data_IF_128306980351
#
_entry.id   IF_128306980351
#
_cell.length_a   1.000
_cell.length_b   1.000
_cell.length_c   1.000
_cell.angle_alpha   90.00
_cell.angle_beta   90.00
_cell.angle_gamma   90.00
#
_symmetry.space_group_name_H-M   'P 1'
#
loop_
_entity.id
_entity.type
_entity.pdbx_description
1 polymer ?
#
# COMPACT_ATOMS: atom_id res chain seq x y z
N UNK A 1 -0.46 -26.77 9.01
CA UNK A 1 0.14 -27.88 7.20
C UNK A 1 -0.55 -27.21 6.26
N UNK A 2 0.57 -27.03 5.72
CA UNK A 2 1.02 -26.75 4.44
C UNK A 2 0.15 -27.39 3.37
N UNK A 3 -0.92 -27.01 2.80
CA UNK A 3 -1.45 -27.09 1.53
C UNK A 3 -0.37 -26.75 0.90
N UNK A 4 0.04 -28.54 0.11
CA UNK A 4 0.14 -28.17 -1.37
C UNK A 4 -0.35 -28.40 -1.85
N UNK A 5 -0.43 -27.29 -2.72
CA UNK A 5 -0.89 -27.18 -4.17
C UNK A 5 -0.79 -28.26 -4.77
N UNK A 6 -1.82 -29.76 -5.02
CA UNK A 6 -1.34 -30.50 -6.19
C UNK A 6 -1.00 -30.30 -7.32
N UNK A 7 0.07 -30.93 -7.80
CA UNK A 7 0.23 -30.65 -9.17
C UNK A 7 -0.56 -30.04 -10.46
N UNK A 8 -1.05 -28.84 -10.33
CA UNK A 8 -1.64 -27.80 -11.70
C UNK A 8 -0.92 -28.30 -12.85
N UNK A 9 -1.84 -28.60 -13.68
CA UNK A 9 -1.34 -29.07 -14.85
C UNK A 9 -1.53 -27.87 -16.02
N UNK A 10 -1.40 -26.51 -15.45
CA UNK A 10 -1.48 -25.33 -16.26
C UNK A 10 -0.17 -24.79 -16.47
N UNK A 11 1.23 -25.03 -15.87
CA UNK A 11 2.01 -24.15 -16.58
C UNK A 11 1.83 -23.77 -18.17
N UNK A 12 1.91 -24.72 -19.03
CA UNK A 12 1.75 -24.95 -20.25
C UNK A 12 1.13 -23.57 -21.11
N UNK A 13 -0.35 -23.49 -19.97
CA UNK A 13 -0.88 -22.32 -20.99
C UNK A 13 -0.94 -20.54 -20.55
N UNK A 14 0.18 -20.47 -20.00
CA UNK A 14 1.02 -19.27 -19.37
C UNK A 14 1.62 -18.51 -20.61
N UNK A 15 1.47 -16.98 -21.11
CA UNK A 15 1.98 -16.34 -21.79
C UNK A 15 3.31 -16.62 -21.33
N UNK A 16 4.03 -16.20 -22.03
CA UNK A 16 5.93 -16.12 -21.60
C UNK A 16 6.22 -15.06 -20.46
N UNK A 17 5.66 -14.03 -20.89
CA UNK A 17 5.63 -12.40 -20.17
C UNK A 17 4.35 -11.92 -19.77
N UNK A 18 3.42 -12.60 -18.59
CA UNK A 18 2.00 -12.20 -18.30
C UNK A 18 2.05 -11.05 -18.02
N UNK A 19 1.13 -10.05 -17.93
CA UNK A 19 1.02 -8.46 -17.16
C UNK A 19 0.29 -8.65 -16.53
N UNK A 20 0.52 -8.15 -15.01
CA UNK A 20 -0.81 -7.86 -13.90
C UNK A 20 -2.00 -7.64 -14.65
N UNK A 21 -3.05 -8.18 -14.36
CA UNK A 21 -4.11 -8.08 -14.40
C UNK A 21 -4.74 -9.14 -16.11
N UNK A 22 -3.62 -9.66 -17.18
CA UNK A 22 -4.23 -10.79 -17.67
C UNK A 22 -5.24 -11.77 -17.36
N UNK A 23 -5.74 -11.64 -18.32
CA UNK A 23 -6.90 -12.78 -18.56
C UNK A 23 -6.73 -14.15 -19.23
N UNK A 24 -6.92 -15.29 -18.26
CA UNK A 24 -6.61 -16.81 -18.80
C UNK A 24 -7.79 -17.15 -18.69
N UNK A 25 -7.25 -17.93 -19.96
CA UNK A 25 -8.08 -18.90 -20.62
C UNK A 25 -9.39 -19.61 -19.34
N UNK A 26 -9.49 -20.15 -18.23
CA UNK A 26 -10.02 -20.76 -17.07
C UNK A 26 -10.06 -19.27 -16.82
N UNK A 27 -10.13 -18.30 -16.87
CA UNK A 27 -11.47 -16.98 -16.50
C UNK A 27 -10.35 -16.59 -15.21
N UNK A 28 -8.84 -17.15 -14.82
CA UNK A 28 -8.41 -16.54 -14.02
C UNK A 28 -7.79 -15.00 -14.15
N UNK A 29 -6.99 -14.08 -13.32
CA UNK A 29 -6.31 -13.17 -13.58
C UNK A 29 -5.15 -13.35 -13.39
N UNK A 30 -4.18 -13.06 -13.75
CA UNK A 30 -2.68 -13.25 -13.49
C UNK A 30 -2.20 -11.42 -12.61
N UNK A 31 -2.21 -12.41 -11.35
CA UNK A 31 -2.12 -11.04 -10.45
C UNK A 31 -0.54 -10.74 -9.93
N UNK A 32 0.19 -11.69 -9.83
CA UNK A 32 1.68 -11.06 -9.90
C UNK A 32 2.61 -12.53 -9.70
N UNK A 33 4.45 -13.03 -9.29
CA UNK A 33 4.81 -13.78 -9.52
C UNK A 33 5.41 -13.70 -7.89
N UNK A 34 5.52 -15.31 -7.21
CA UNK A 34 5.98 -15.20 -5.97
C UNK A 34 7.47 -16.24 -6.25
N UNK A 35 8.41 -16.06 -6.24
CA UNK A 35 9.47 -16.97 -6.63
C UNK A 35 9.18 -17.17 -8.28
N UNK A 36 9.28 -18.75 -8.54
CA UNK A 36 8.90 -19.47 -9.59
C UNK A 36 7.30 -19.62 -9.75
N UNK A 37 6.75 -19.55 -8.99
CA UNK A 37 5.27 -19.81 -9.14
C UNK A 37 4.32 -18.55 -9.47
N UNK A 38 3.59 -19.06 -10.51
CA UNK A 38 2.33 -17.63 -10.88
C UNK A 38 1.26 -17.41 -9.76
N UNK A 39 0.96 -15.66 -9.10
CA UNK A 39 -0.14 -15.84 -8.54
C UNK A 39 -1.51 -15.68 -9.10
N UNK A 40 -2.50 -16.65 -8.99
CA UNK A 40 -3.49 -16.07 -10.10
C UNK A 40 -4.63 -16.03 -8.85
N UNK A 41 -5.78 -15.18 -9.60
CA UNK A 41 -7.06 -14.70 -8.59
C UNK A 41 -8.15 -15.53 -9.53
N UNK A 42 -8.64 -15.98 -8.75
CA UNK A 42 -10.16 -17.13 -9.55
C UNK A 42 -11.11 -15.80 -9.05
N UNK A 43 -11.73 -14.99 -9.59
CA UNK A 43 -13.28 -14.34 -9.16
C UNK A 43 -13.85 -14.94 -8.65
N UNK A 44 -14.36 -16.32 -8.84
CA UNK A 44 -15.13 -17.44 -8.63
C UNK A 44 -15.17 -18.07 -6.91
N UNK A 45 -13.72 -17.93 -6.22
CA UNK A 45 -12.89 -18.68 -5.19
C UNK A 45 -12.39 -17.58 -4.29
N UNK A 46 -12.72 -17.89 -3.05
CA UNK A 46 -12.41 -17.23 -1.97
C UNK A 46 -11.04 -16.90 -1.76
N UNK A 47 -10.51 -16.06 -1.77
CA UNK A 47 -9.09 -15.46 -1.56
C UNK A 47 -8.40 -15.60 -1.00
N UNK A 48 -9.02 -16.38 0.21
CA UNK A 48 -8.50 -16.97 1.74
C UNK A 48 -9.27 -18.16 1.78
N UNK A 49 -8.68 -19.19 2.82
CA UNK A 49 -9.50 -20.31 3.56
C UNK A 49 -10.78 -19.86 4.40
N UNK A 50 -12.01 -20.20 4.47
CA UNK A 50 -12.51 -19.99 5.36
C UNK A 50 -12.55 -19.79 7.10
N UNK A 51 -11.29 -21.11 7.51
CA UNK A 51 -10.79 -20.89 8.61
C UNK A 51 -9.90 -19.77 8.83
N UNK A 52 -9.05 -19.32 7.90
CA UNK A 52 -8.24 -17.81 7.86
C UNK A 52 -9.22 -17.05 8.46
N UNK A 53 -10.35 -16.55 7.12
CA UNK A 53 -11.43 -15.93 7.03
C UNK A 53 -12.07 -15.79 8.50
N UNK A 54 -12.54 -16.60 9.34
CA UNK A 54 -12.98 -16.29 10.45
C UNK A 54 -12.20 -15.98 11.34
N UNK A 55 -10.56 -15.74 11.74
CA UNK A 55 -9.86 -15.24 12.26
C UNK A 55 -9.27 -13.78 11.90
N UNK A 56 -9.92 -13.45 10.85
CA UNK A 56 -9.53 -11.90 11.09
C UNK A 56 -10.22 -11.04 11.59
N UNK A 57 -10.38 -10.37 11.70
CA UNK A 57 -11.36 -9.02 12.66
C UNK A 57 -12.56 -9.16 11.32
N UNK A 58 -13.38 -8.74 11.98
CA UNK A 58 -14.97 -8.42 11.49
C UNK A 58 -15.09 -7.29 10.38
N UNK A 59 -13.99 -6.39 10.22
CA UNK A 59 -13.93 -5.52 9.50
C UNK A 59 -13.52 -6.20 7.85
N UNK A 60 -12.00 -6.92 8.45
CA UNK A 60 -11.79 -7.63 7.32
C UNK A 60 -12.32 -9.00 6.33
N UNK A 61 -13.53 -9.08 7.35
CA UNK A 61 -14.35 -9.97 6.84
C UNK A 61 -15.29 -9.65 5.43
N UNK A 62 -16.00 -8.13 6.21
CA UNK A 62 -16.72 -7.65 5.36
C UNK A 62 -15.98 -6.96 4.20
N UNK A 63 -14.68 -6.67 4.51
CA UNK A 63 -14.03 -6.54 3.21
C UNK A 63 -14.12 -6.96 2.16
N UNK A 64 -13.59 -8.23 2.74
CA UNK A 64 -13.25 -9.83 1.72
C UNK A 64 -14.41 -10.04 1.17
N UNK A 65 -16.17 -10.05 2.08
CA UNK A 65 -16.97 -10.19 1.36
C UNK A 65 -17.44 -9.28 0.00
N UNK A 66 -17.36 -8.10 0.41
CA UNK A 66 -17.78 -6.97 -0.66
C UNK A 66 -16.74 -6.89 -1.82
N UNK A 67 -15.87 -7.40 -1.59
CA UNK A 67 -14.35 -7.60 -2.63
C UNK A 67 -15.04 -9.33 -3.81
N UNK A 68 -15.33 -10.03 -3.02
CA UNK A 68 -15.63 -11.62 -3.61
C UNK A 68 -17.39 -11.39 -4.27
N UNK A 69 -18.06 -10.32 -3.52
CA UNK A 69 -19.18 -9.94 -4.29
C UNK A 69 -18.67 -9.08 -5.73
N UNK A 70 -18.17 -8.29 -5.49
CA UNK A 70 -17.84 -7.54 -7.29
C UNK A 70 -16.75 -8.43 -8.35
N UNK A 71 -15.91 -8.78 -7.57
CA UNK A 71 -15.48 -10.08 -8.32
C UNK A 71 -16.00 -11.15 -9.45
N UNK A 72 -17.31 -11.60 -8.44
CA UNK A 72 -17.84 -13.01 -8.82
C UNK A 72 -19.03 -12.14 -9.97
N UNK A 73 -19.23 -10.76 -9.85
CA UNK A 73 -20.35 -10.58 -10.55
C UNK A 73 -20.39 -10.61 -12.06
N UNK A 74 -19.46 -10.69 -12.70
CA UNK A 74 -18.79 -10.92 -13.91
C UNK A 74 -18.40 -9.73 -14.49
N UNK A 75 -18.26 -8.61 -13.51
CA UNK A 75 -17.42 -7.13 -13.96
C UNK A 75 -15.94 -7.52 -14.61
N UNK A 76 -15.35 -6.71 -15.51
CA UNK A 76 -14.05 -6.55 -16.18
C UNK A 76 -12.97 -6.31 -14.67
N UNK A 77 -12.61 -6.96 -14.36
CA UNK A 77 -11.35 -6.28 -13.19
C UNK A 77 -9.65 -5.14 -13.63
N UNK A 78 -9.77 -5.74 -14.54
CA UNK A 78 -8.65 -4.68 -15.22
C UNK A 78 -8.59 -3.76 -15.22
N UNK A 79 -9.46 -2.60 -14.91
CA UNK A 79 -9.54 -1.39 -15.16
C UNK A 79 -10.41 -0.64 -14.10
N UNK A 80 -10.43 -1.91 -12.68
CA UNK A 80 -11.61 -1.07 -12.12
C UNK A 80 -10.93 -0.55 -11.02
N UNK A 81 -10.89 0.47 -10.49
CA UNK A 81 -10.62 1.51 -9.21
C UNK A 81 -11.07 1.56 -8.43
N UNK A 82 -10.51 1.48 -7.22
CA UNK A 82 -11.35 1.78 -6.15
C UNK A 82 -10.85 2.98 -5.27
N UNK A 83 -11.45 4.38 -5.49
CA UNK A 83 -11.02 5.36 -4.76
C UNK A 83 -11.48 5.59 -2.71
N UNK A 84 -10.74 5.26 -2.56
CA UNK A 84 -10.24 6.03 -1.19
C UNK A 84 -10.27 7.92 -0.94
N UNK A 85 -11.10 8.27 -0.79
CA UNK A 85 -11.14 9.92 0.12
C UNK A 85 -11.12 9.58 1.80
N UNK A 86 -9.66 10.50 1.29
CA UNK A 86 -9.13 10.94 2.57
C UNK A 86 -9.37 12.74 2.84
N UNK A 87 -10.05 12.51 3.78
CA UNK A 87 -9.87 14.49 4.35
C UNK A 87 -7.83 14.62 4.77
N UNK A 88 -7.58 15.24 3.87
CA UNK A 88 -6.32 15.00 4.26
C UNK A 88 -5.89 16.77 4.76
N UNK A 89 -5.16 16.24 6.39
CA UNK A 89 -4.73 17.12 7.10
C UNK A 89 -3.32 17.44 5.97
N UNK A 90 -2.73 16.71 5.28
CA UNK A 90 -1.47 17.15 4.74
C UNK A 90 -1.61 18.03 3.16
N UNK A 91 -2.89 18.89 3.31
CA UNK A 91 -3.13 19.97 2.48
C UNK A 91 -2.84 21.36 3.10
N UNK A 92 -2.28 21.11 4.03
CA UNK A 92 -1.96 22.13 4.66
C UNK A 92 -0.48 22.28 4.61
N UNK A 93 0.25 21.35 3.89
CA UNK A 93 1.55 21.42 3.54
C UNK A 93 2.24 22.54 2.16
N UNK A 94 1.03 23.05 1.59
CA UNK A 94 1.22 23.91 0.06
C UNK A 94 1.68 25.04 1.28
N UNK A 95 2.46 26.16 1.12
CA UNK A 95 2.44 27.53 1.78
C UNK A 95 2.27 28.65 1.04
N UNK A 96 0.63 28.92 0.66
CA UNK A 96 0.14 29.62 0.06
C UNK A 96 -0.98 30.83 0.72
N UNK A 97 -0.72 31.31 1.70
CA UNK A 97 -1.54 32.36 1.61
C UNK A 97 -2.98 32.09 1.50
N UNK A 98 -4.22 32.19 3.04
CA UNK A 98 -4.81 32.52 2.92
C UNK A 98 -5.85 31.30 3.18
N UNK A 99 -6.92 30.81 3.59
CA UNK A 99 -7.90 30.00 3.75
C UNK A 99 -7.73 28.52 3.62
N UNK A 100 -7.73 27.84 4.70
CA UNK A 100 -7.43 26.44 4.95
C UNK A 100 -9.18 26.23 4.42
N UNK A 101 -8.84 25.64 3.26
CA UNK A 101 -9.95 24.57 2.65
C UNK A 101 -9.84 23.57 2.61
N UNK A 102 -10.82 22.62 3.52
CA UNK A 102 -10.68 21.12 3.56
C UNK A 102 -10.14 20.64 2.19
N UNK A 103 -8.81 20.03 1.95
CA UNK A 103 -8.96 19.56 0.53
C UNK A 103 -9.28 18.06 0.79
N UNK A 104 -10.05 17.54 0.58
CA UNK A 104 -9.91 15.70 0.23
C UNK A 104 -8.86 15.58 -0.89
N UNK A 105 -8.60 14.62 -0.12
CA UNK A 105 -7.24 13.66 -1.30
C UNK A 105 -7.77 12.94 -1.44
N UNK A 106 -7.51 12.06 -2.71
CA UNK A 106 -8.22 10.82 -3.74
C UNK A 106 -7.04 9.99 -3.83
N UNK A 107 -7.23 9.05 -3.24
CA UNK A 107 -6.33 7.50 -3.67
C UNK A 107 -6.81 6.86 -4.33
N UNK A 108 -6.62 6.09 -5.40
CA UNK A 108 -6.92 5.32 -6.23
C UNK A 108 -6.01 4.11 -6.22
N UNK A 109 -6.67 3.09 -6.17
CA UNK A 109 -5.89 1.71 -6.03
C UNK A 109 -6.81 0.82 -6.65
N UNK A 110 -6.22 0.11 -7.65
CA UNK A 110 -6.51 -1.15 -8.60
C UNK A 110 -7.26 -2.24 -7.84
N UNK A 111 -7.97 -2.36 -8.22
CA UNK A 111 -8.97 -3.58 -7.91
C UNK A 111 -8.27 -4.56 -7.54
N UNK A 112 -7.36 -5.29 -8.42
CA UNK A 112 -6.61 -6.73 -8.04
C UNK A 112 -5.17 -6.60 -6.93
N UNK A 113 -5.23 -5.33 -7.02
CA UNK A 113 -4.01 -4.99 -5.89
C UNK A 113 -4.46 -5.53 -4.22
N UNK A 114 -5.81 -5.47 -4.15
CA UNK A 114 -6.13 -6.12 -3.16
C UNK A 114 -6.25 -7.04 -2.23
N UNK A 115 -6.26 -8.21 -3.70
CA UNK A 115 -5.62 -9.40 -3.93
C UNK A 115 -4.23 -9.52 -2.90
N UNK A 116 -3.63 -8.38 -2.54
CA UNK A 116 -2.39 -8.35 -2.30
C UNK A 116 -2.68 -8.20 -0.39
N UNK A 117 -3.17 -8.16 -0.34
CA UNK A 117 -3.91 -7.78 1.87
C UNK A 117 -4.08 -9.03 2.18
N UNK A 118 -4.71 -10.03 1.14
CA UNK A 118 -5.03 -11.07 1.48
C UNK A 118 -3.97 -12.23 1.74
N UNK A 119 -2.82 -12.64 0.29
CA UNK A 119 -1.99 -13.23 -0.19
C UNK A 119 -0.30 -13.01 0.46
N UNK A 120 -0.44 -12.76 1.22
CA UNK A 120 0.94 -12.52 2.05
C UNK A 120 1.91 -12.06 0.53
N UNK A 121 1.27 -10.77 0.45
CA UNK A 121 2.52 -10.00 -0.48
C UNK A 121 2.80 -9.03 -0.22
N UNK A 122 3.77 -8.44 -0.86
CA UNK A 122 4.53 -7.36 -0.70
C UNK A 122 3.64 -5.88 -1.09
N UNK A 123 3.54 -5.56 -0.32
CA UNK A 123 2.05 -3.96 -0.55
C UNK A 123 2.52 -3.51 -1.56
N UNK A 124 2.07 -2.89 -2.25
CA UNK A 124 2.00 -1.60 -3.42
C UNK A 124 1.79 -0.01 -2.52
N UNK A 125 2.48 0.76 -2.89
CA UNK A 125 2.17 2.30 -2.61
C UNK A 125 1.17 2.60 -2.82
N UNK A 126 0.15 2.15 -3.30
CA UNK A 126 -1.50 2.47 -3.79
C UNK A 126 -1.76 1.83 -2.63
N UNK A 127 -1.75 0.98 -2.03
CA UNK A 127 -2.43 0.80 -0.25
C UNK A 127 -1.71 0.52 0.62
N UNK A 128 -0.56 1.31 0.58
CA UNK A 128 0.37 1.68 1.99
C UNK A 128 -0.07 3.45 2.19
N UNK A 129 -0.01 4.21 1.03
CA UNK A 129 -0.64 5.51 1.32
C UNK A 129 -1.86 5.66 1.70
N UNK A 130 -2.70 5.24 1.17
CA UNK A 130 -4.04 5.78 1.88
C UNK A 130 -3.61 5.48 3.52
N UNK A 131 -3.25 4.08 3.68
CA UNK A 131 -3.23 3.41 5.59
C UNK A 131 -2.03 4.65 5.90
N UNK A 132 -0.77 4.89 5.70
CA UNK A 132 -0.21 6.20 5.99
C UNK A 132 -0.81 7.33 6.47
N UNK A 133 -1.49 7.94 5.97
CA UNK A 133 -2.68 8.80 5.72
C UNK A 133 -3.43 8.90 7.25
N UNK A 134 -4.45 7.57 6.57
CA UNK A 134 -5.43 7.47 7.59
C UNK A 134 -5.01 6.88 9.28
N UNK A 135 -3.54 6.68 9.65
CA UNK A 135 -3.12 6.61 10.56
C UNK A 135 -2.58 7.65 11.37
N UNK A 136 -2.00 8.48 10.49
CA UNK A 136 -1.41 9.85 11.28
C UNK A 136 -2.59 10.62 11.65
N UNK A 137 -3.85 10.80 11.10
CA UNK A 137 -5.18 11.05 11.23
C UNK A 137 -5.35 10.41 12.26
N UNK A 138 -6.26 9.40 12.19
CA UNK A 138 -6.87 8.75 13.53
C UNK A 138 -6.28 8.53 14.79
N UNK A 139 -4.57 8.68 14.78
CA UNK A 139 -3.65 8.97 15.89
C UNK A 139 -4.27 10.58 16.12
N UNK A 140 -4.04 11.63 15.04
CA UNK A 140 -4.62 12.61 15.71
C UNK A 140 -6.14 12.69 16.16
N UNK A 141 -6.69 12.21 16.11
CA UNK A 141 -8.48 12.07 15.99
C UNK A 141 -8.22 11.47 17.34
N UNK A 142 -7.62 10.68 18.23
CA UNK A 142 -7.95 10.33 19.08
C UNK A 142 -6.53 10.61 20.15
N UNK A 143 -5.91 11.54 20.17
CA UNK A 143 -4.84 12.83 20.72
C UNK A 143 -3.83 11.34 21.14
N UNK A 144 -3.28 10.54 20.37
CA UNK A 144 -2.69 9.41 20.43
C UNK A 144 -1.18 10.26 19.48
N UNK A 145 -0.52 11.26 19.63
CA UNK A 145 0.01 12.08 19.34
C UNK A 145 1.57 11.79 19.29
N UNK A 146 1.79 10.22 19.73
CA UNK A 146 3.09 9.98 20.00
C UNK A 146 3.84 9.81 18.42
N UNK A 147 3.18 9.83 17.34
CA UNK A 147 3.64 9.09 15.93
C UNK A 147 3.31 9.49 15.18
N UNK A 148 3.69 9.75 13.78
CA UNK A 148 3.20 10.03 12.56
C UNK A 148 3.48 9.18 11.72
N UNK A 149 3.18 9.15 10.56
CA UNK A 149 3.91 7.86 9.38
C UNK A 149 3.71 8.85 8.01
N UNK A 150 4.90 9.04 7.56
CA UNK A 150 5.45 9.81 6.09
C UNK A 150 4.82 8.70 5.26
N UNK A 151 4.40 9.94 4.40
CA UNK A 151 3.75 9.03 2.70
C UNK A 151 5.18 8.34 2.63
N UNK A 152 4.83 6.84 1.92
CA UNK A 152 5.77 6.16 1.87
C UNK A 152 6.49 6.11 0.53
N UNK A 153 5.95 7.00 -0.55
CA UNK A 153 6.65 7.29 -1.77
C UNK A 153 8.04 8.11 -1.20
N UNK A 154 7.57 9.03 -0.46
CA UNK A 154 8.94 10.13 -0.19
C UNK A 154 10.42 9.82 0.39
N UNK A 155 10.54 8.21 0.67
CA UNK A 155 11.88 7.64 0.74
C UNK A 155 11.87 6.52 -0.27
N UNK A 156 11.99 7.22 -1.35
CA UNK A 156 11.82 6.43 -2.77
C UNK A 156 13.63 6.70 -3.27
N UNK A 157 14.20 5.28 -3.05
CA UNK A 157 15.79 5.31 -3.21
C UNK A 157 16.17 6.23 -4.77
N UNK A 158 15.09 5.59 -6.05
CA UNK A 158 14.87 6.23 -6.99
C UNK A 158 14.97 7.91 -6.34
N UNK A 159 13.96 8.47 -5.88
CA UNK A 159 13.66 10.00 -5.79
C UNK A 159 15.01 10.37 -4.90
N UNK A 160 15.61 10.36 -4.17
CA UNK A 160 16.85 10.15 -3.18
C UNK A 160 17.99 10.30 -3.68
N UNK A 161 17.81 9.46 -4.88
CA UNK A 161 19.50 9.04 -5.52
C UNK A 161 20.04 10.15 -6.19
N UNK A 162 21.16 10.13 -6.78
CA UNK A 162 22.05 11.36 -7.09
C UNK A 162 22.05 11.78 -8.59
N UNK A 163 20.57 10.60 -8.94
CA UNK A 163 20.16 10.89 -10.80
C UNK A 163 19.98 12.42 -10.63
N UNK A 164 20.88 13.55 -11.13
CA UNK A 164 20.67 14.81 -11.91
C UNK A 164 19.71 15.11 -12.55
N UNK A 165 18.99 14.03 -13.23
CA UNK A 165 17.37 14.26 -13.99
C UNK A 165 16.23 14.48 -12.84
N UNK A 166 16.54 13.81 -12.15
CA UNK A 166 15.94 13.99 -10.86
C UNK A 166 15.89 14.97 -9.87
N UNK A 167 16.87 15.83 -9.96
CA UNK A 167 17.02 17.10 -8.71
C UNK A 167 16.17 18.11 -8.49
N UNK A 168 15.01 18.00 -9.43
CA UNK A 168 14.10 18.87 -8.80
C UNK A 168 12.79 18.09 -7.93
N UNK A 169 12.68 16.85 -8.45
CA UNK A 169 11.35 15.92 -7.94
C UNK A 169 12.52 15.74 -6.39
N UNK A 170 13.53 15.91 -6.54
CA UNK A 170 14.42 15.59 -5.12
C UNK A 170 14.33 16.60 -4.19
N UNK A 171 15.00 17.89 -4.71
CA UNK A 171 14.41 18.70 -4.16
C UNK A 171 13.47 19.15 -3.37
N UNK A 172 12.07 19.23 -4.50
CA UNK A 172 10.40 18.89 -3.60
C UNK A 172 10.28 18.16 -2.86
N UNK A 173 10.73 17.07 -2.77
CA UNK A 173 10.52 15.72 -1.84
C UNK A 173 11.40 16.16 -0.45
N UNK A 174 12.63 16.80 -0.70
CA UNK A 174 13.05 16.81 0.84
C UNK A 174 12.33 18.02 1.37
N UNK A 175 11.86 18.89 0.25
CA UNK A 175 11.09 20.47 0.90
C UNK A 175 9.45 20.19 1.97
N UNK A 176 8.87 18.58 1.36
CA UNK A 176 7.73 18.26 1.89
C UNK A 176 8.24 17.53 3.15
N UNK A 177 9.31 16.63 2.89
CA UNK A 177 9.96 16.02 4.07
C UNK A 177 10.25 16.97 5.64
N UNK A 178 11.07 17.83 5.22
CA UNK A 178 11.25 19.20 6.13
C UNK A 178 10.17 19.65 6.71
N UNK A 179 9.23 19.88 5.78
CA UNK A 179 7.50 20.57 6.23
C UNK A 179 6.97 19.43 6.92
N UNK A 180 6.77 18.23 6.41
CA UNK A 180 6.38 16.88 7.15
C UNK A 180 6.83 17.18 8.75
N UNK A 181 8.66 17.09 8.97
CA UNK A 181 9.00 16.83 9.98
C UNK A 181 8.94 18.07 11.18
N UNK A 182 8.74 18.97 10.65
CA UNK A 182 8.46 20.54 11.26
C UNK A 182 7.16 20.44 11.93
N UNK A 183 6.37 19.71 11.01
CA UNK A 183 4.52 19.75 11.53
C UNK A 183 4.56 18.96 12.71
N UNK A 184 5.13 17.93 12.60
CA UNK A 184 5.12 16.71 13.88
C UNK A 184 6.73 16.68 14.34
N UNK A 185 6.87 18.12 15.11
CA UNK A 185 8.05 18.14 15.52
C UNK A 185 7.62 17.75 17.37
N UNK A 186 6.50 18.06 17.62
CA UNK A 186 5.99 17.74 18.82
C UNK A 186 5.85 16.09 19.30
N UNK A 187 5.82 15.57 18.02
CA UNK A 187 5.52 14.08 17.91
C UNK A 187 6.97 13.21 18.99
N UNK A 188 7.14 12.45 18.89
CA UNK A 188 7.92 11.12 19.90
C UNK A 188 8.22 10.33 18.38
N UNK A 189 7.53 9.94 17.62
CA UNK A 189 8.61 9.19 16.48
C UNK A 189 7.76 9.64 14.90
N UNK A 190 8.41 10.03 14.12
CA UNK A 190 7.86 9.91 12.54
C UNK A 190 8.68 8.28 12.39
N UNK A 191 7.57 8.07 11.73
CA UNK A 191 7.91 6.07 11.04
C UNK A 191 7.76 6.93 9.43
N UNK A 192 8.81 6.04 8.84
CA UNK A 192 8.77 6.19 7.63
C UNK A 192 8.50 4.33 6.98
N UNK A 193 7.81 4.65 5.90
CA UNK A 193 7.92 3.02 5.26
C UNK A 193 9.08 3.67 3.95
N UNK A 194 10.25 2.50 3.47
CA UNK A 194 10.93 2.39 2.96
C UNK A 194 10.59 1.09 1.99
N UNK A 195 11.01 1.07 0.58
CA UNK A 195 10.72 -0.22 -0.28
C UNK A 195 12.61 -0.36 0.04
N UNK A 196 12.73 -1.23 -0.20
CA UNK A 196 14.37 -1.73 -0.10
C UNK A 196 14.29 -3.36 -1.28
N UNK A 197 14.62 -3.08 -2.85
CA UNK A 197 14.78 -4.26 -3.20
C UNK A 197 13.67 -5.43 -3.27
N UNK A 198 12.60 -5.07 -3.29
CA UNK A 198 11.62 -5.88 -2.99
C UNK A 198 10.72 -6.59 -1.54
N UNK A 199 11.33 -5.71 -0.56
CA UNK A 199 10.67 -5.57 0.65
C UNK A 199 10.58 -4.39 1.33
N UNK A 200 9.32 -4.47 2.21
CA UNK A 200 9.37 -3.32 3.39
C UNK A 200 10.72 -2.89 4.76
N UNK A 201 10.79 -2.15 5.08
CA UNK A 201 11.29 -1.76 5.65
C UNK A 201 10.97 0.01 6.69
N UNK A 202 10.76 -0.38 8.10
CA UNK A 202 10.57 0.69 8.39
C UNK A 202 11.59 1.86 9.45
N UNK A 203 11.45 2.37 9.18
CA UNK A 203 12.33 4.02 9.72
C UNK A 203 11.91 5.17 10.56
N UNK A 204 12.25 4.61 12.21
CA UNK A 204 11.78 5.42 12.86
C UNK A 204 12.76 6.36 13.46
N UNK A 205 12.28 7.65 13.37
CA UNK A 205 13.19 9.47 13.71
C UNK A 205 12.49 9.41 15.14
N UNK A 206 13.28 9.87 16.33
CA UNK A 206 13.49 9.89 17.14
C UNK A 206 13.80 11.39 17.49
N UNK A 207 12.85 12.13 17.54
CA UNK A 207 12.46 13.48 17.20
C UNK A 207 13.07 14.05 18.81
N UNK A 208 12.52 13.55 19.85
CA UNK A 208 13.05 13.78 21.11
C UNK A 208 15.09 13.69 21.46
N UNK A 209 14.78 12.63 20.91
CA UNK A 209 16.60 11.76 21.00
C UNK A 209 17.86 12.29 19.87
N UNK A 210 17.20 12.80 18.78
CA UNK A 210 17.80 12.56 17.50
C UNK A 210 18.50 11.57 17.27
N UNK A 211 17.31 10.42 17.09
CA UNK A 211 17.86 8.92 17.22
C UNK A 211 16.96 8.37 15.88
N UNK A 212 17.94 7.36 15.15
CA UNK A 212 16.95 6.89 13.75
C UNK A 212 17.24 5.23 14.42
N UNK A 213 16.48 4.68 14.29
CA UNK A 213 15.81 3.29 14.25
C UNK A 213 15.53 2.21 13.06
N UNK A 214 16.12 1.44 12.46
CA UNK A 214 16.21 0.74 11.55
C UNK A 214 15.25 -0.81 11.94
N UNK A 215 13.67 -0.26 11.58
CA UNK A 215 13.22 -1.81 11.57
C UNK A 215 13.33 -3.29 10.49
N UNK A 216 13.90 -4.50 10.30
CA UNK A 216 13.91 -5.05 9.02
C UNK A 216 13.24 -6.32 9.68
N UNK A 217 11.94 -6.79 9.05
CA UNK A 217 11.23 -7.59 9.49
C UNK A 217 11.87 -9.53 8.73
N UNK A 218 12.74 -9.09 8.47
CA UNK A 218 13.82 -9.90 7.15
C UNK A 218 14.90 -10.86 8.21
#
# INVERSE_FOLDING_TARGET
MLQVWEEQPDILKMPTHPRVGDRLPDGSYFVDRRFSQFLLFHPRQPMVSQDDLYRLAREMQELHEKYMNVASSGTDLTNLEIRFECQSIMASLTPIRGKSRKKTTLFDVDFLDLFHLFNRKCLENAILRPWCVHYTREAYRVKQYGMAVADSLLFNATLLGPDTLLAKSRRLAIEYLTQFMLKHQDRRFVLILHHLHGHWVTIAIYLDMGGVTYFDPL
#
